data_IF_416733710318
#
_entry.id   IF_416733710318
#
_cell.length_a   1.000
_cell.length_b   1.000
_cell.length_c   1.000
_cell.angle_alpha   90.00
_cell.angle_beta   90.00
_cell.angle_gamma   90.00
#
_symmetry.space_group_name_H-M   'P 1'
#
loop_
_entity.id
_entity.type
_entity.pdbx_description
1 polymer ?
#
# COMPACT_ATOMS: atom_id res chain seq x y z
N UNK A 1 50.20 -43.80 -5.05
CA UNK A 1 49.89 -43.99 -5.95
C UNK A 1 48.69 -45.71 -6.22
N UNK A 2 47.74 -44.99 -6.91
CA UNK A 2 46.19 -46.17 -6.55
C UNK A 2 45.77 -46.55 -5.30
N UNK A 3 44.53 -45.92 -4.70
CA UNK A 3 42.90 -46.12 -5.14
C UNK A 3 42.04 -45.17 -5.13
N UNK A 4 42.52 -43.97 -5.96
CA UNK A 4 41.16 -42.84 -5.83
C UNK A 4 41.03 -42.47 -7.76
N UNK A 5 40.55 -43.40 -8.43
CA UNK A 5 40.60 -42.92 -9.48
C UNK A 5 38.66 -43.98 -10.41
N UNK A 6 38.16 -44.44 -9.70
CA UNK A 6 37.01 -44.91 -9.79
C UNK A 6 35.79 -44.17 -9.12
N UNK A 7 35.41 -43.09 -10.00
CA UNK A 7 34.03 -42.54 -9.54
C UNK A 7 34.05 -41.16 -9.75
N UNK A 8 34.86 -40.90 -10.87
CA UNK A 8 34.20 -39.19 -12.13
C UNK A 8 33.09 -39.34 -12.88
N UNK A 9 32.01 -39.36 -12.44
CA UNK A 9 31.14 -39.12 -13.18
C UNK A 9 29.70 -38.08 -12.10
N UNK A 10 29.58 -37.43 -12.57
CA UNK A 10 28.84 -36.49 -11.61
C UNK A 10 29.79 -34.56 -11.38
N UNK A 11 29.46 -33.92 -12.29
CA UNK A 11 30.29 -32.99 -12.49
C UNK A 11 29.95 -32.03 -11.28
N UNK A 12 30.98 -31.68 -9.99
CA UNK A 12 30.87 -30.51 -9.30
C UNK A 12 32.69 -30.88 -9.16
N UNK A 13 33.30 -30.62 -9.75
CA UNK A 13 34.53 -30.35 -9.70
C UNK A 13 35.35 -28.98 -10.18
N UNK A 14 34.74 -28.02 -10.32
CA UNK A 14 35.09 -26.58 -10.60
C UNK A 14 34.62 -25.44 -10.04
N UNK A 15 34.45 -25.53 -8.11
CA UNK A 15 33.34 -24.34 -7.56
C UNK A 15 34.73 -24.06 -6.37
N UNK A 16 35.85 -24.93 -6.13
CA UNK A 16 36.72 -24.75 -5.02
C UNK A 16 38.02 -25.40 -5.57
N UNK A 17 39.08 -24.29 -6.25
CA UNK A 17 40.46 -24.57 -5.83
C UNK A 17 40.83 -24.71 -4.58
N UNK A 18 41.49 -25.97 -4.42
CA UNK A 18 41.96 -27.02 -3.21
C UNK A 18 41.44 -26.79 -1.77
N UNK A 19 40.34 -27.37 -1.97
CA UNK A 19 39.22 -28.56 -0.98
C UNK A 19 40.34 -28.49 0.44
N UNK A 20 41.32 -29.33 0.10
CA UNK A 20 42.90 -29.65 1.34
C UNK A 20 42.65 -28.76 2.06
N UNK A 21 43.14 -27.39 1.00
CA UNK A 21 43.85 -26.26 1.95
C UNK A 21 42.36 -25.84 2.95
N UNK A 22 41.33 -25.73 2.23
CA UNK A 22 40.23 -25.04 3.49
C UNK A 22 40.13 -26.35 4.62
N UNK A 23 40.20 -27.23 4.59
CA UNK A 23 40.05 -28.31 5.45
C UNK A 23 41.44 -27.98 6.28
N UNK A 24 42.59 -27.88 6.45
CA UNK A 24 43.25 -27.78 7.11
C UNK A 24 43.21 -26.25 7.97
N UNK A 25 42.59 -25.26 6.97
CA UNK A 25 43.00 -23.96 7.87
C UNK A 25 41.82 -23.91 8.93
N UNK A 26 41.11 -24.97 8.81
CA UNK A 26 39.51 -24.54 9.13
C UNK A 26 39.46 -25.08 10.66
N UNK A 27 40.39 -26.80 11.00
CA UNK A 27 40.80 -27.55 11.85
C UNK A 27 39.59 -28.40 11.75
N UNK A 28 39.45 -29.06 10.70
CA UNK A 28 38.39 -30.11 10.24
C UNK A 28 38.73 -31.11 9.72
N UNK A 29 40.01 -31.63 10.60
CA UNK A 29 40.42 -32.95 10.02
C UNK A 29 39.70 -33.96 10.94
N UNK A 30 39.76 -34.12 12.20
CA UNK A 30 38.97 -35.22 12.83
C UNK A 30 37.77 -35.66 12.52
N UNK A 31 36.89 -34.17 12.54
CA UNK A 31 35.55 -34.61 12.03
C UNK A 31 35.32 -35.14 10.77
N UNK A 32 36.21 -35.08 9.71
CA UNK A 32 36.51 -35.92 8.57
C UNK A 32 37.09 -37.47 8.81
N UNK A 33 37.32 -37.20 9.49
CA UNK A 33 38.25 -38.94 9.70
C UNK A 33 36.90 -39.84 10.33
N UNK A 34 36.30 -39.19 11.15
CA UNK A 34 35.04 -39.74 11.86
C UNK A 34 33.90 -40.44 10.98
N UNK A 35 33.23 -39.64 10.01
CA UNK A 35 32.90 -39.84 8.80
C UNK A 35 33.39 -40.86 7.80
N UNK A 36 34.32 -41.24 7.68
CA UNK A 36 34.86 -41.96 7.07
C UNK A 36 35.59 -43.80 7.55
N UNK A 37 34.96 -43.55 8.94
CA UNK A 37 35.82 -45.17 9.12
C UNK A 37 34.63 -46.29 9.53
N UNK A 38 35.00 -47.36 8.56
CA UNK A 38 34.13 -48.51 8.69
C UNK A 38 35.00 -49.32 9.75
N UNK A 39 33.94 -49.84 11.07
CA UNK A 39 34.22 -50.92 11.42
C UNK A 39 35.02 -51.52 12.72
N UNK A 40 33.98 -52.13 13.87
CA UNK A 40 33.95 -53.24 14.44
C UNK A 40 34.97 -53.38 16.02
N UNK A 41 34.48 -53.87 16.75
CA UNK A 41 33.99 -54.48 18.28
C UNK A 41 34.61 -53.47 19.38
N UNK A 42 33.64 -54.17 20.13
CA UNK A 42 32.94 -53.61 21.93
C UNK A 42 31.92 -53.66 22.33
N UNK A 43 31.50 -55.10 22.64
CA UNK A 43 29.75 -55.61 23.24
C UNK A 43 29.98 -55.18 24.48
N UNK A 44 28.98 -54.90 25.40
CA UNK A 44 28.22 -54.78 25.99
C UNK A 44 26.57 -53.97 26.78
N UNK A 45 26.11 -54.23 27.55
CA UNK A 45 24.63 -55.04 27.31
C UNK A 45 23.32 -53.98 27.07
N UNK A 46 22.55 -54.83 26.94
CA UNK A 46 21.39 -54.32 26.12
C UNK A 46 20.04 -54.39 27.53
N UNK A 47 20.44 -52.43 27.58
CA UNK A 47 18.42 -52.27 27.82
C UNK A 47 17.30 -51.76 27.19
N UNK A 48 16.81 -52.62 27.00
CA UNK A 48 15.57 -52.46 25.40
C UNK A 48 15.15 -51.06 25.92
N UNK A 49 15.07 -50.21 24.91
CA UNK A 49 14.04 -49.12 24.40
C UNK A 49 13.67 -49.34 23.75
N UNK A 50 12.22 -49.05 23.23
CA UNK A 50 11.54 -49.71 22.59
C UNK A 50 11.43 -49.44 21.05
N UNK A 51 11.42 -50.20 20.17
CA UNK A 51 11.25 -50.28 18.68
C UNK A 51 10.77 -48.94 18.11
N UNK A 52 11.40 -47.58 17.23
CA UNK A 52 10.85 -47.34 16.38
C UNK A 52 9.66 -47.63 15.69
N UNK A 53 8.66 -47.36 15.85
CA UNK A 53 7.09 -47.47 15.32
C UNK A 53 7.30 -47.02 13.80
N UNK A 54 7.43 -47.57 12.72
CA UNK A 54 7.41 -47.05 11.44
C UNK A 54 6.08 -46.03 11.60
N UNK A 55 5.76 -45.14 11.38
CA UNK A 55 4.72 -44.04 11.52
C UNK A 55 4.09 -44.38 10.47
N UNK A 56 3.30 -45.69 9.93
CA UNK A 56 1.88 -45.65 9.38
C UNK A 56 0.77 -44.77 9.27
N UNK A 57 0.45 -44.06 8.29
CA UNK A 57 -0.61 -43.21 8.61
C UNK A 57 -1.61 -43.78 9.22
N UNK A 58 -2.33 -43.22 10.32
CA UNK A 58 -3.46 -43.85 11.40
C UNK A 58 -4.66 -43.75 10.37
N UNK A 59 -5.34 -45.11 10.34
CA UNK A 59 -6.74 -44.96 9.25
C UNK A 59 -7.46 -44.24 10.41
N UNK A 60 -8.18 -43.18 9.76
CA UNK A 60 -9.14 -42.29 10.52
C UNK A 60 -10.68 -43.31 10.35
N UNK A 61 -10.72 -43.77 11.57
CA UNK A 61 -12.18 -44.54 11.69
C UNK A 61 -13.35 -43.42 12.10
N UNK A 62 -13.78 -43.31 10.63
CA UNK A 62 -15.09 -42.71 10.41
C UNK A 62 -16.15 -43.42 11.60
N UNK A 63 -16.26 -42.53 12.39
CA UNK A 63 -17.75 -42.92 12.96
C UNK A 63 -18.50 -41.72 12.68
N UNK A 64 -19.18 -41.85 11.87
CA UNK A 64 -20.36 -41.34 11.10
C UNK A 64 -21.49 -40.01 12.01
N UNK A 65 -21.23 -38.89 12.08
CA UNK A 65 -22.43 -38.44 11.39
C UNK A 65 -22.32 -37.29 10.55
N UNK A 66 -23.14 -37.88 9.53
CA UNK A 66 -23.41 -37.30 8.05
C UNK A 66 -24.02 -35.89 7.83
N UNK A 67 -23.19 -34.93 7.30
CA UNK A 67 -23.56 -33.74 6.48
C UNK A 67 -23.06 -32.44 7.51
N UNK A 68 -22.02 -31.97 8.03
CA UNK A 68 -21.25 -30.40 7.62
C UNK A 68 -19.86 -30.30 6.64
N UNK A 69 -20.27 -29.76 5.58
CA UNK A 69 -18.98 -29.36 4.80
C UNK A 69 -18.15 -28.71 5.94
N UNK A 70 -16.74 -28.70 6.12
CA UNK A 70 -15.68 -28.41 6.55
C UNK A 70 -15.63 -26.87 5.71
N UNK A 71 -15.91 -26.41 6.17
CA UNK A 71 -15.82 -25.10 4.42
C UNK A 71 -14.75 -24.45 4.76
N UNK A 72 -13.51 -24.35 4.44
CA UNK A 72 -12.25 -23.46 4.65
C UNK A 72 -12.52 -22.08 3.85
N UNK A 73 -12.16 -21.71 4.91
CA UNK A 73 -12.51 -19.82 4.57
C UNK A 73 -11.89 -19.88 2.89
N UNK A 74 -12.61 -19.32 1.92
CA UNK A 74 -12.31 -19.24 0.61
C UNK A 74 -11.95 -17.72 0.34
N UNK A 75 -10.85 -17.43 0.22
CA UNK A 75 -10.43 -16.30 0.12
C UNK A 75 -10.40 -16.41 -1.69
N UNK A 76 -10.33 -14.89 -1.97
CA UNK A 76 -10.18 -14.49 -3.76
C UNK A 76 -9.09 -15.53 -3.82
N UNK A 77 -9.30 -15.57 -5.55
CA UNK A 77 -8.22 -15.75 -6.25
C UNK A 77 -6.87 -14.82 -6.45
N UNK A 78 -5.43 -16.02 -5.82
CA UNK A 78 -4.02 -15.18 -5.63
C UNK A 78 -3.69 -14.07 -6.35
N UNK A 79 -3.89 -13.38 -7.45
CA UNK A 79 -3.96 -12.50 -8.38
C UNK A 79 -5.34 -11.61 -8.75
N UNK A 80 -5.28 -10.61 -8.90
CA UNK A 80 -6.13 -9.31 -8.98
C UNK A 80 -6.64 -9.69 -10.70
N UNK A 81 -7.85 -10.30 -10.35
CA UNK A 81 -8.84 -10.32 -12.00
C UNK A 81 -8.87 -9.15 -12.80
N UNK A 82 -9.00 -7.82 -12.26
CA UNK A 82 -9.25 -6.83 -12.79
C UNK A 82 -8.29 -5.28 -12.18
N UNK A 83 -7.00 -5.37 -12.38
CA UNK A 83 -6.13 -4.78 -12.13
C UNK A 83 -5.97 -3.45 -12.62
N UNK A 84 -6.68 -2.33 -12.48
CA UNK A 84 -6.74 -0.73 -12.63
C UNK A 84 -5.92 0.38 -12.30
N UNK A 85 -5.89 1.38 -12.62
CA UNK A 85 -5.38 2.30 -12.16
C UNK A 85 -6.97 3.43 -12.39
N UNK A 86 -7.99 3.04 -12.95
CA UNK A 86 -9.31 3.96 -12.60
C UNK A 86 -9.68 3.52 -11.89
N UNK A 87 -10.35 4.46 -10.86
CA UNK A 87 -11.39 4.45 -9.92
C UNK A 87 -12.21 3.98 -10.24
N UNK A 88 -13.02 3.05 -9.24
CA UNK A 88 -14.77 2.63 -9.65
C UNK A 88 -15.37 2.15 -8.19
N UNK A 89 -15.89 2.89 -7.79
CA UNK A 89 -16.85 3.47 -6.81
C UNK A 89 -17.57 2.01 -6.84
N UNK A 90 -18.06 1.46 -7.88
CA UNK A 90 -18.63 -0.03 -7.77
C UNK A 90 -20.35 0.21 -7.00
N UNK A 91 -20.99 -0.84 -7.26
CA UNK A 91 -22.95 -0.69 -6.51
C UNK A 91 -22.27 -0.31 -5.15
N UNK A 92 -21.36 -0.45 -4.09
CA UNK A 92 -21.57 -0.26 -2.97
C UNK A 92 -20.67 1.12 -2.30
N UNK A 93 -20.83 2.27 -3.27
CA UNK A 93 -19.77 3.34 -2.90
C UNK A 93 -18.72 2.85 -2.25
N UNK A 94 -17.62 1.92 -2.73
CA UNK A 94 -16.91 1.40 -1.75
C UNK A 94 -15.75 2.90 -1.96
N UNK A 95 -15.34 3.58 -0.62
CA UNK A 95 -14.74 4.66 -0.38
C UNK A 95 -13.50 3.79 0.69
N UNK A 96 -11.82 4.43 0.32
CA UNK A 96 -11.01 3.94 0.82
C UNK A 96 -10.45 5.76 1.41
N UNK A 97 -10.75 5.86 2.70
CA UNK A 97 -10.12 6.82 3.50
C UNK A 97 -8.87 6.86 4.67
N UNK A 98 -8.14 8.08 4.64
CA UNK A 98 -7.12 8.13 5.53
C UNK A 98 -7.79 9.51 6.29
N UNK A 99 -8.21 9.04 7.73
CA UNK A 99 -8.69 9.74 8.63
C UNK A 99 -7.57 10.97 9.18
N UNK A 100 -6.95 12.12 9.18
CA UNK A 100 -6.04 12.58 9.59
C UNK A 100 -6.47 12.77 11.30
N UNK A 101 -5.45 12.39 12.27
CA UNK A 101 -6.18 12.66 13.77
C UNK A 101 -5.68 13.98 13.96
N UNK A 102 -6.40 14.79 15.03
CA UNK A 102 -5.80 16.25 15.61
C UNK A 102 -4.76 15.91 16.04
N UNK A 103 -4.50 14.74 16.54
CA UNK A 103 -3.36 14.69 17.73
C UNK A 103 -1.85 14.61 16.80
N UNK A 104 -0.78 14.43 16.82
CA UNK A 104 0.32 14.51 16.06
C UNK A 104 0.80 12.84 15.86
N UNK A 105 0.51 12.49 14.58
CA UNK A 105 0.86 11.15 13.99
C UNK A 105 2.12 11.22 13.37
N UNK A 106 2.86 9.95 13.19
CA UNK A 106 3.59 9.71 12.71
C UNK A 106 4.22 9.40 11.37
N UNK A 107 2.52 9.51 10.54
CA UNK A 107 2.61 9.68 9.39
C UNK A 107 1.50 11.18 8.90
N UNK A 108 1.96 11.29 7.93
CA UNK A 108 1.05 12.60 7.10
C UNK A 108 0.78 12.29 5.95
N UNK A 109 -0.81 12.91 5.99
CA UNK A 109 -1.83 12.97 4.53
C UNK A 109 -1.80 13.69 3.87
N UNK A 110 -1.80 13.69 2.48
CA UNK A 110 -1.98 14.70 1.91
C UNK A 110 -3.35 14.75 1.17
N UNK A 111 -4.50 15.23 1.08
CA UNK A 111 -5.58 15.24 0.65
C UNK A 111 -5.83 16.12 -0.95
N UNK A 112 -4.86 16.89 -0.64
CA UNK A 112 -4.65 17.46 -2.53
C UNK A 112 -3.78 16.53 -3.25
N UNK A 113 -2.94 15.24 -2.99
CA UNK A 113 -2.28 14.54 -3.40
C UNK A 113 -2.87 13.13 -3.50
N UNK A 114 -3.68 13.27 -2.81
CA UNK A 114 -4.42 11.56 -2.44
C UNK A 114 -3.10 10.58 -1.51
N UNK A 115 -2.24 11.43 -1.10
CA UNK A 115 -1.21 10.60 -0.74
C UNK A 115 -0.81 10.69 0.70
N UNK A 116 -0.10 9.80 1.07
CA UNK A 116 0.05 9.01 2.61
C UNK A 116 1.59 9.26 2.13
N UNK A 117 2.46 9.78 2.93
CA UNK A 117 3.85 10.08 3.60
C UNK A 117 4.05 9.59 4.75
N UNK A 118 4.96 8.68 5.22
CA UNK A 118 5.28 7.63 6.42
C UNK A 118 6.32 7.07 6.17
N UNK A 119 6.91 6.97 7.96
CA UNK A 119 8.32 6.59 7.61
C UNK A 119 7.77 4.99 7.90
N UNK A 120 9.19 4.21 7.64
CA UNK A 120 8.79 2.50 7.48
C UNK A 120 8.88 2.29 9.22
N UNK A 121 7.90 0.89 9.29
CA UNK A 121 7.28 0.61 10.05
C UNK A 121 6.84 1.36 10.86
N UNK A 122 6.04 2.42 10.06
CA UNK A 122 4.47 3.06 11.19
C UNK A 122 3.29 2.44 10.42
N UNK A 123 2.85 2.43 11.90
CA UNK A 123 0.93 1.89 11.40
C UNK A 123 0.05 3.17 10.98
N UNK A 124 -0.15 3.20 10.12
CA UNK A 124 -1.53 4.14 9.77
C UNK A 124 -2.93 4.00 9.51
N UNK A 125 -4.39 4.39 9.88
CA UNK A 125 -5.65 3.23 9.75
C UNK A 125 -5.80 3.67 8.46
N UNK A 126 -6.41 2.56 7.47
CA UNK A 126 -7.20 3.58 6.67
C UNK A 126 -8.44 2.60 7.09
N UNK A 127 -9.76 3.15 7.10
CA UNK A 127 -10.70 3.57 7.08
C UNK A 127 -11.56 2.90 5.34
N UNK A 128 -12.02 2.05 6.00
CA UNK A 128 -13.21 1.34 4.55
C UNK A 128 -14.59 1.97 4.77
N UNK A 129 -15.91 2.54 3.74
CA UNK A 129 -17.07 2.67 3.73
C UNK A 129 -17.75 2.09 2.73
N UNK A 130 -18.58 1.62 3.17
CA UNK A 130 -19.89 0.50 1.93
C UNK A 130 -21.00 1.98 2.47
N UNK A 131 -21.50 1.82 0.90
CA UNK A 131 -23.30 1.98 0.99
C UNK A 131 -23.82 0.85 0.77
N UNK A 132 -25.09 0.45 1.57
CA UNK A 132 -25.77 -0.52 0.76
C UNK A 132 -25.25 -1.79 0.92
N UNK A 133 -23.99 -2.23 1.99
CA UNK A 133 -23.31 -3.74 2.32
C UNK A 133 -24.56 -4.81 2.08
N UNK A 134 -24.18 -5.75 1.20
CA UNK A 134 -24.81 -7.13 1.18
C UNK A 134 -24.53 -7.95 2.40
N UNK A 135 -25.66 -8.63 2.41
CA UNK A 135 -26.00 -9.57 4.07
C UNK A 135 -25.52 -10.69 3.41
N UNK A 136 -25.38 -11.26 2.87
CA UNK A 136 -24.84 -12.76 1.88
C UNK A 136 -23.74 -12.52 0.68
N UNK A 137 -23.10 -11.74 1.65
CA UNK A 137 -21.67 -11.95 0.54
C UNK A 137 -20.48 -11.75 1.42
N UNK A 138 -19.52 -12.49 1.36
CA UNK A 138 -18.10 -12.67 1.93
C UNK A 138 -17.82 -11.41 0.96
N UNK A 139 -17.27 -10.28 1.78
CA UNK A 139 -16.38 -9.10 0.89
C UNK A 139 -14.73 -9.50 1.72
N UNK A 140 -14.02 -8.79 0.59
CA UNK A 140 -12.93 -8.51 0.79
C UNK A 140 -12.41 -7.55 0.14
N UNK A 141 -11.17 -7.27 1.18
CA UNK A 141 -10.14 -6.38 0.27
C UNK A 141 -8.90 -6.32 0.28
N UNK A 142 -8.55 -6.20 -1.05
CA UNK A 142 -7.08 -6.51 -1.48
C UNK A 142 -6.18 -5.43 -1.76
N UNK A 143 -5.46 -5.20 -1.31
CA UNK A 143 -3.73 -4.12 -1.05
C UNK A 143 -3.03 -4.63 -1.93
N UNK A 144 -3.07 -4.31 -3.16
CA UNK A 144 -2.00 -4.28 -4.60
C UNK A 144 -0.95 -3.36 -4.63
N UNK A 145 0.11 -3.16 -4.20
CA UNK A 145 1.09 -2.36 -4.68
C UNK A 145 1.65 -2.54 -6.31
N UNK A 146 1.23 -0.99 -6.62
CA UNK A 146 1.88 -0.91 -8.12
C UNK A 146 3.02 0.04 -8.49
N UNK A 147 3.72 0.33 -9.14
CA UNK A 147 4.53 1.56 -10.04
C UNK A 147 3.49 2.55 -10.53
N UNK A 148 3.60 3.97 -9.70
CA UNK A 148 2.96 5.00 -10.45
C UNK A 148 2.66 5.22 -11.85
N UNK A 149 4.03 5.08 -11.98
CA UNK A 149 4.42 5.07 -13.43
C UNK A 149 4.35 3.90 -14.80
N UNK A 150 3.52 4.32 -15.58
CA UNK A 150 2.64 3.50 -16.45
C UNK A 150 3.83 2.43 -16.94
N UNK A 151 4.98 2.90 -17.65
CA UNK A 151 6.45 2.02 -18.25
C UNK A 151 6.96 1.07 -16.57
N UNK A 152 6.31 1.13 -15.92
CA UNK A 152 6.74 -0.24 -14.87
C UNK A 152 5.45 -0.25 -14.49
N UNK A 153 4.32 -0.42 -14.92
CA UNK A 153 3.20 -1.13 -14.21
C UNK A 153 2.93 -2.57 -14.20
N UNK A 154 3.52 -3.23 -14.95
CA UNK A 154 3.70 -4.69 -15.34
C UNK A 154 4.96 -5.36 -13.56
N UNK A 155 5.83 -4.52 -13.79
CA UNK A 155 6.69 -4.56 -12.69
C UNK A 155 6.27 -5.17 -11.18
N UNK A 156 6.54 -5.98 -10.43
CA UNK A 156 5.52 -6.08 -9.16
C UNK A 156 6.59 -5.38 -8.03
N UNK A 157 6.15 -4.66 -7.48
CA UNK A 157 6.56 -3.85 -6.13
C UNK A 157 7.25 -4.86 -5.33
N UNK A 158 8.46 -4.52 -5.14
CA UNK A 158 8.97 -5.51 -4.03
C UNK A 158 9.93 -4.74 -2.98
N UNK A 159 10.26 -5.51 -1.73
CA UNK A 159 11.61 -4.95 -0.97
C UNK A 159 12.49 -5.03 -1.29
N UNK A 160 13.65 -4.35 -1.08
CA UNK A 160 15.21 -4.57 -1.47
C UNK A 160 15.87 -5.97 -0.83
N UNK A 161 16.61 -6.20 -1.39
CA UNK A 161 17.16 -7.43 -0.57
C UNK A 161 17.97 -7.64 0.77
N UNK A 162 18.08 -6.28 1.40
CA UNK A 162 18.61 -5.74 2.75
C UNK A 162 17.60 -6.25 3.31
N UNK A 163 16.34 -5.87 3.50
CA UNK A 163 15.22 -5.61 3.84
C UNK A 163 14.34 -7.48 3.80
N UNK A 164 14.69 -7.58 2.90
CA UNK A 164 13.94 -9.18 2.45
C UNK A 164 14.85 -10.17 3.42
N UNK A 165 15.91 -10.12 4.18
CA UNK A 165 16.64 -10.88 4.78
C UNK A 165 16.09 -11.58 6.27
N UNK A 166 16.45 -13.05 6.31
CA UNK A 166 15.82 -13.54 7.35
C UNK A 166 16.15 -12.96 8.85
N UNK A 167 17.31 -12.26 8.91
CA UNK A 167 17.63 -11.19 10.36
C UNK A 167 17.17 -9.82 10.59
N UNK A 168 16.26 -9.81 9.97
CA UNK A 168 15.51 -8.17 9.67
C UNK A 168 14.46 -8.47 10.88
N UNK A 169 14.48 -7.34 11.62
CA UNK A 169 13.41 -7.09 12.68
C UNK A 169 12.34 -7.47 11.90
N UNK A 170 11.97 -7.01 10.94
CA UNK A 170 10.38 -6.70 10.20
C UNK A 170 10.04 -8.08 9.85
N UNK A 171 11.20 -8.98 10.01
CA UNK A 171 10.61 -10.44 9.24
C UNK A 171 10.85 -11.71 10.34
N UNK A 172 10.56 -11.26 12.35
CA UNK A 172 10.71 -12.22 13.19
C UNK A 172 9.08 -12.83 13.07
N UNK A 173 9.18 -14.45 12.88
CA UNK A 173 8.41 -15.23 13.38
C UNK A 173 7.22 -15.10 12.11
N UNK A 174 7.42 -14.39 10.63
CA UNK A 174 7.09 -14.59 9.62
C UNK A 174 7.69 -15.50 8.41
N UNK A 175 6.10 -16.42 7.78
CA UNK A 175 7.13 -17.55 6.95
C UNK A 175 7.99 -16.35 5.33
N UNK A 176 8.90 -17.69 5.12
CA UNK A 176 9.37 -16.65 4.40
C UNK A 176 9.37 -15.90 2.78
N UNK A 177 7.80 -16.47 2.15
CA UNK A 177 7.26 -15.94 1.22
C UNK A 177 6.91 -14.34 1.69
N UNK A 178 6.32 -14.00 2.92
CA UNK A 178 6.37 -12.74 3.31
C UNK A 178 7.22 -11.81 3.24
N UNK A 179 8.75 -12.42 3.11
CA UNK A 179 9.30 -11.26 3.36
C UNK A 179 9.66 -10.67 1.90
N UNK A 180 8.95 -10.49 0.53
CA UNK A 180 9.07 -10.21 -0.14
C UNK A 180 8.03 -8.77 -0.42
N UNK A 181 7.04 -9.01 0.32
CA UNK A 181 6.01 -8.14 0.21
C UNK A 181 6.33 -6.67 1.00
N UNK A 182 6.23 -6.00 0.42
CA UNK A 182 6.61 -3.78 0.70
C UNK A 182 5.37 -3.56 1.96
N UNK A 183 3.93 -4.33 1.91
CA UNK A 183 2.87 -3.80 2.59
C UNK A 183 2.57 -4.72 3.26
N UNK A 184 2.20 -4.25 4.74
CA UNK A 184 2.11 -5.33 5.83
C UNK A 184 -0.14 -5.17 6.77
N UNK A 185 -0.18 -5.69 7.29
CA UNK A 185 -1.77 -5.28 7.99
C UNK A 185 -1.80 -6.26 9.10
N UNK A 186 -2.31 -5.33 10.13
CA UNK A 186 -2.61 -5.78 11.59
C UNK A 186 -3.54 -6.97 11.68
N UNK A 187 -4.32 -7.31 11.16
CA UNK A 187 -5.48 -8.17 10.78
C UNK A 187 -4.34 -9.56 10.58
N UNK A 188 -5.32 -10.35 11.63
CA UNK A 188 -4.29 -11.61 11.82
C UNK A 188 -4.95 -12.56 10.99
N UNK A 189 -6.14 -12.64 9.97
CA UNK A 189 -6.77 -13.44 8.86
C UNK A 189 -5.78 -12.38 7.27
N UNK A 190 -5.12 -11.69 7.67
CA UNK A 190 -4.18 -11.38 6.61
C UNK A 190 -3.60 -12.53 5.86
N UNK A 191 -4.05 -12.54 4.19
CA UNK A 191 -3.24 -13.70 3.28
C UNK A 191 -1.96 -13.00 2.92
N UNK A 192 -1.08 -13.30 2.18
CA UNK A 192 -0.45 -12.83 1.21
C UNK A 192 -0.41 -13.37 0.53
N UNK A 193 -0.30 -12.75 -1.27
CA UNK A 193 -0.45 -13.45 -2.20
C UNK A 193 0.68 -13.10 -3.12
N UNK A 194 1.21 -14.17 -4.49
CA UNK A 194 2.14 -13.72 -5.51
C UNK A 194 3.47 -14.26 -5.14
N UNK A 195 4.53 -14.35 -5.60
CA UNK A 195 5.87 -14.37 -6.22
C UNK A 195 6.33 -13.60 -6.85
N UNK A 196 7.92 -12.75 -6.76
CA UNK A 196 7.94 -11.76 -7.48
C UNK A 196 9.03 -12.89 -8.69
N UNK A 197 9.66 -13.74 -8.40
CA UNK A 197 10.70 -14.46 -8.87
C UNK A 197 9.67 -15.38 -9.64
N UNK A 198 8.17 -15.78 -9.42
CA UNK A 198 7.56 -16.19 -10.63
C UNK A 198 7.04 -15.11 -11.37
N UNK A 199 6.72 -13.66 -11.24
CA UNK A 199 6.66 -12.78 -11.95
C UNK A 199 5.21 -11.77 -11.81
N UNK A 200 4.40 -12.89 -10.76
CA UNK A 200 2.99 -12.36 -10.13
C UNK A 200 3.49 -11.57 -9.45
N UNK A 201 1.98 -10.82 -9.03
CA UNK A 201 2.16 -9.28 -8.44
C UNK A 201 2.08 -9.93 -6.55
N UNK A 202 3.02 -9.39 -5.75
CA UNK A 202 2.83 -9.34 -4.27
C UNK A 202 1.84 -8.19 -4.07
N UNK A 203 0.61 -9.23 -3.15
CA UNK A 203 -0.47 -8.43 -2.76
C UNK A 203 -1.14 -9.40 -1.49
N UNK A 204 -1.63 -8.24 -0.37
CA UNK A 204 -2.59 -9.09 0.34
C UNK A 204 -3.89 -8.87 0.34
N UNK A 205 -4.48 -9.49 1.11
CA UNK A 205 -5.72 -9.29 0.77
C UNK A 205 -6.69 -10.09 2.65
N UNK A 206 -7.55 -8.97 2.88
CA UNK A 206 -8.36 -9.12 4.23
C UNK A 206 -9.69 -9.40 4.28
N UNK A 207 -10.60 -10.17 5.05
CA UNK A 207 -11.37 -10.25 5.22
C UNK A 207 -12.34 -9.33 5.98
N UNK A 208 -13.00 -8.02 5.03
CA UNK A 208 -13.61 -6.84 5.18
C UNK A 208 -14.92 -7.75 6.06
N UNK A 209 -14.36 -6.83 7.53
CA UNK A 209 -15.51 -7.66 8.44
C UNK A 209 -16.67 -6.76 8.71
N UNK A 210 -17.69 -6.72 9.57
CA UNK A 210 -18.91 -5.43 9.47
C UNK A 210 -18.46 -4.35 10.18
N UNK A 211 -18.93 -2.92 10.35
CA UNK A 211 -18.47 -1.92 11.06
C UNK A 211 -19.02 -2.81 12.78
N UNK A 212 -18.57 -1.91 13.43
CA UNK A 212 -19.24 -1.87 14.84
C UNK A 212 -20.54 -1.19 14.89
N UNK A 213 -21.38 -2.06 15.58
CA UNK A 213 -22.79 -1.34 15.71
C UNK A 213 -22.75 0.06 16.14
N UNK A 214 -23.06 1.50 15.73
CA UNK A 214 -23.43 2.77 15.36
C UNK A 214 -22.07 3.10 14.51
N UNK A 215 -21.49 2.41 14.21
CA UNK A 215 -20.46 3.12 12.61
C UNK A 215 -20.54 2.54 11.49
N UNK A 216 -20.45 3.88 10.21
CA UNK A 216 -20.38 2.53 8.87
C UNK A 216 -18.82 2.34 8.56
N UNK A 217 -18.03 2.84 9.66
CA UNK A 217 -16.30 2.83 8.80
C UNK A 217 -15.61 1.53 9.80
N UNK A 218 -15.10 0.63 8.74
CA UNK A 218 -14.22 -0.64 9.19
C UNK A 218 -12.57 0.09 9.25
N UNK A 219 -11.92 -0.22 10.36
CA UNK A 219 -10.31 0.49 10.01
C UNK A 219 -9.59 -0.81 9.92
N UNK A 220 -8.86 -0.56 9.56
CA UNK A 220 -7.92 -1.51 9.25
C UNK A 220 -6.49 -0.64 9.67
N UNK A 221 -4.89 -1.20 10.23
CA UNK A 221 -4.09 -0.43 10.25
C UNK A 221 -2.72 -1.08 9.37
N UNK A 222 -2.35 -0.71 8.36
CA UNK A 222 -1.01 -1.00 7.33
C UNK A 222 0.20 -0.19 7.68
N UNK A 223 0.77 -0.81 7.12
CA UNK A 223 2.37 -0.48 7.73
C UNK A 223 3.32 -0.66 6.05
N UNK A 224 4.16 -0.03 6.22
CA UNK A 224 5.41 -0.63 4.96
C UNK A 224 6.90 -0.90 5.71
N UNK A 225 7.44 -1.85 4.90
CA UNK A 225 8.30 -2.33 5.28
C UNK A 225 9.89 -2.30 4.59
N UNK A 226 9.75 -1.45 3.83
CA UNK A 226 10.84 -1.08 2.69
C UNK A 226 10.75 0.75 2.32
N UNK A 227 11.65 1.47 2.42
CA UNK A 227 11.36 2.80 1.95
C UNK A 227 11.65 2.63 0.05
N UNK A 228 10.81 4.18 -0.18
CA UNK A 228 11.19 4.16 -2.13
C UNK A 228 12.18 4.17 -2.15
N UNK A 229 13.40 5.36 -1.06
CA UNK A 229 14.38 5.20 -1.74
C UNK A 229 15.45 3.87 -1.40
N UNK A 230 15.40 2.61 -1.02
CA UNK A 230 16.16 1.36 -1.12
C UNK A 230 16.60 0.99 -2.49
N UNK A 231 17.54 0.92 -2.68
CA UNK A 231 18.34 0.07 -3.87
C UNK A 231 17.96 -1.05 -3.79
N UNK A 232 17.51 -1.64 -5.30
CA UNK A 232 17.59 -3.03 -5.19
C UNK A 232 15.93 -3.71 -5.03
N UNK A 233 14.69 -2.39 -4.52
CA UNK A 233 13.54 -2.47 -4.21
C UNK A 233 12.66 -1.40 -5.07
N UNK A 234 12.16 -0.40 -4.38
CA UNK A 234 11.69 0.46 -5.38
C UNK A 234 12.12 1.47 -6.19
N UNK A 235 14.02 1.78 -5.63
CA UNK A 235 14.57 2.20 -6.15
C UNK A 235 14.47 3.90 -6.85
N UNK A 236 13.58 4.50 -5.64
CA UNK A 236 13.02 5.72 -6.01
C UNK A 236 12.03 6.07 -6.82
N UNK A 237 11.20 4.68 -7.58
CA UNK A 237 10.09 4.89 -8.22
C UNK A 237 8.79 5.06 -7.35
N UNK A 238 7.97 6.19 -7.76
CA UNK A 238 6.80 6.16 -6.83
C UNK A 238 5.95 4.99 -7.08
N UNK A 239 5.10 4.72 -5.78
CA UNK A 239 4.08 3.86 -5.71
C UNK A 239 3.25 4.22 -5.61
N UNK A 240 2.14 3.78 -6.42
CA UNK A 240 0.23 3.61 -5.43
C UNK A 240 0.03 2.26 -4.98
N UNK A 241 -0.96 2.49 -4.17
CA UNK A 241 -1.68 1.31 -3.43
C UNK A 241 -3.14 0.99 -3.87
N UNK A 242 -3.28 0.40 -4.80
CA UNK A 242 -4.75 -0.39 -5.41
C UNK A 242 -5.47 -1.06 -4.65
N UNK A 243 -6.31 -0.21 -3.37
CA UNK A 243 -7.36 -1.21 -2.89
C UNK A 243 -8.62 -1.71 -3.75
N UNK A 244 -8.93 -2.80 -3.92
CA UNK A 244 -10.33 -3.22 -4.35
C UNK A 244 -11.14 -4.36 -3.64
N UNK A 245 -12.10 -3.89 -3.54
CA UNK A 245 -13.21 -4.57 -2.97
C UNK A 245 -14.10 -5.82 -3.61
N UNK A 246 -13.14 -7.00 -2.99
CA UNK A 246 -13.96 -8.20 -4.08
C UNK A 246 -14.52 -9.34 -3.18
N UNK A 247 -15.57 -10.39 -4.07
CA UNK A 247 -15.99 -11.56 -3.22
C UNK A 247 -15.05 -12.80 -3.38
N UNK A 248 -15.43 -13.99 -2.78
CA UNK A 248 -14.66 -15.28 -2.84
C UNK A 248 -14.54 -15.25 -4.17
N UNK A 249 -15.06 -15.02 -5.35
CA UNK A 249 -14.23 -15.45 -6.87
C UNK A 249 -13.71 -14.39 -7.53
N UNK A 250 -12.70 -13.67 -6.61
CA UNK A 250 -12.30 -12.26 -7.15
C UNK A 250 -13.45 -11.07 -7.72
N UNK A 251 -14.49 -11.14 -8.07
CA UNK A 251 -15.44 -10.32 -8.66
C UNK A 251 -15.18 -8.94 -7.91
N UNK A 252 -14.69 -7.60 -8.92
CA UNK A 252 -14.69 -6.57 -8.33
C UNK A 252 -15.62 -5.63 -8.08
N UNK A 253 -15.91 -5.43 -6.90
CA UNK A 253 -17.05 -4.04 -6.37
C UNK A 253 -16.77 -3.12 -6.48
N UNK A 254 -15.58 -2.77 -6.35
CA UNK A 254 -15.33 -1.30 -6.17
C UNK A 254 -13.43 -0.93 -5.90
N UNK A 255 -12.82 0.08 -6.92
CA UNK A 255 -11.64 -0.10 -6.88
C UNK A 255 -11.25 1.78 -5.93
N UNK A 256 -10.33 1.95 -5.37
CA UNK A 256 -9.86 3.19 -5.14
C UNK A 256 -8.49 3.49 -5.15
N UNK A 257 -7.00 4.05 -5.22
CA UNK A 257 -6.24 4.41 -5.56
C UNK A 257 -5.38 4.87 -3.87
N UNK A 258 -4.59 4.67 -3.58
CA UNK A 258 -3.71 5.54 -2.35
C UNK A 258 -2.15 5.71 -2.88
N UNK A 259 -1.86 6.99 -3.08
CA UNK A 259 -0.67 7.05 -3.13
C UNK A 259 0.33 7.08 -2.55
N UNK A 260 1.56 6.50 -2.22
CA UNK A 260 2.24 6.10 -1.11
C UNK A 260 3.76 7.17 -1.11
N UNK A 261 4.62 7.84 -0.14
CA UNK A 261 5.83 7.92 -0.02
C UNK A 261 6.34 7.57 1.11
N UNK A 262 6.95 6.37 1.26
CA UNK A 262 7.53 5.62 2.20
C UNK A 262 8.84 6.61 2.64
N UNK A 263 9.43 7.52 3.14
CA UNK A 263 10.73 8.15 3.55
C UNK A 263 10.65 8.48 5.06
N UNK A 264 12.16 9.17 5.12
CA UNK A 264 12.75 9.85 6.57
C UNK A 264 11.67 10.34 7.47
N UNK A 265 11.67 11.49 6.60
CA UNK A 265 10.76 13.37 6.99
C UNK A 265 9.58 13.18 6.25
N UNK A 266 8.43 12.31 6.48
CA UNK A 266 6.67 12.54 6.35
C UNK A 266 6.44 14.04 5.87
N UNK A 267 6.60 14.99 7.02
CA UNK A 267 6.21 16.50 6.57
C UNK A 267 6.92 17.06 5.93
N UNK A 268 8.44 17.09 5.65
CA UNK A 268 9.11 17.99 4.43
C UNK A 268 8.58 17.61 3.26
N UNK A 269 8.62 15.98 3.05
CA UNK A 269 8.51 15.31 1.74
C UNK A 269 6.91 15.79 0.82
N UNK A 270 6.21 16.12 1.94
CA UNK A 270 4.53 16.26 1.80
C UNK A 270 4.54 17.85 0.97
N UNK A 271 5.12 18.55 2.53
CA UNK A 271 5.28 20.07 2.07
C UNK A 271 6.04 20.13 0.46
N UNK A 272 7.01 19.63 0.23
CA UNK A 272 7.95 19.79 -1.34
C UNK A 272 6.79 19.22 -1.85
N UNK A 273 6.40 18.08 -2.23
CA UNK A 273 5.53 17.84 -3.27
C UNK A 273 4.06 18.68 -3.53
N UNK A 274 3.68 18.94 -2.45
CA UNK A 274 2.40 19.99 -2.70
C UNK A 274 2.70 21.20 -3.30
N UNK A 275 4.29 21.86 -2.63
CA UNK A 275 4.56 22.87 -3.32
C UNK A 275 4.56 23.25 -4.24
N UNK A 276 5.57 22.15 -4.88
CA UNK A 276 5.79 21.31 -6.40
C UNK A 276 4.43 21.25 -7.59
N UNK A 277 3.24 20.54 -6.53
CA UNK A 277 1.95 20.58 -7.49
C UNK A 277 1.65 22.21 -7.92
N UNK A 278 1.71 22.82 -6.89
CA UNK A 278 1.53 23.99 -7.18
C UNK A 278 1.95 24.79 -7.66
N UNK A 279 3.31 24.60 -8.35
CA UNK A 279 3.98 25.33 -9.39
C UNK A 279 4.10 24.44 -10.19
N UNK A 280 3.69 23.60 -10.69
CA UNK A 280 3.39 22.68 -11.84
C UNK A 280 2.24 22.97 -12.59
N UNK A 281 1.08 23.53 -12.03
CA UNK A 281 -0.13 24.48 -12.18
C UNK A 281 0.83 25.69 -12.98
N UNK A 282 0.45 25.92 -14.61
CA UNK A 282 0.96 27.34 -15.01
C UNK A 282 0.30 28.47 -14.29
N UNK A 283 1.28 29.10 -14.15
CA UNK A 283 0.54 31.11 -13.80
C UNK A 283 -0.08 30.69 -15.42
N UNK A 284 -1.54 30.90 -15.52
CA UNK A 284 -2.23 31.62 -17.14
C UNK A 284 -1.16 32.33 -17.14
N UNK A 285 -0.73 32.47 -18.74
CA UNK A 285 0.33 33.05 -19.19
C UNK A 285 0.13 34.88 -18.93
N UNK A 286 0.68 35.42 -18.07
CA UNK A 286 0.77 36.95 -18.34
C UNK A 286 1.40 37.80 -19.02
N UNK A 287 0.70 37.85 -20.49
CA UNK A 287 1.36 38.23 -21.36
C UNK A 287 2.39 39.20 -21.18
N UNK A 288 3.68 38.87 -21.13
CA UNK A 288 4.76 40.31 -20.46
C UNK A 288 4.94 40.90 -21.74
N UNK A 289 4.39 42.72 -21.36
CA UNK A 289 4.49 43.69 -22.32
C UNK A 289 5.78 44.32 -21.36
N UNK A 290 6.48 43.88 -22.08
CA UNK A 290 7.88 44.79 -22.13
C UNK A 290 8.28 45.82 -21.86
N UNK A 291 8.67 46.18 -20.51
CA UNK A 291 9.28 47.51 -20.01
C UNK A 291 9.89 47.17 -18.56
N UNK A 292 11.50 47.43 -18.83
CA UNK A 292 12.45 47.05 -17.48
C UNK A 292 12.31 48.01 -16.68
N UNK A 293 13.05 47.55 -15.64
CA UNK A 293 13.93 48.94 -14.28
C UNK A 293 13.80 48.16 -12.89
N UNK A 294 14.95 47.59 -13.31
CA UNK A 294 15.83 48.14 -11.56
C UNK A 294 14.98 47.89 -9.99
N UNK A 295 15.22 47.00 -9.26
CA UNK A 295 15.64 47.48 -7.66
C UNK A 295 15.01 46.57 -6.51
N UNK A 296 16.08 46.10 -5.97
CA UNK A 296 16.02 45.71 -4.63
C UNK A 296 15.25 45.11 -3.21
N UNK A 297 15.26 44.54 -2.79
CA UNK A 297 15.60 44.43 -1.14
C UNK A 297 14.30 44.56 -0.21
N UNK A 298 13.75 42.91 0.06
CA UNK A 298 12.68 43.33 0.79
C UNK A 298 12.60 41.67 1.74
N UNK A 299 13.02 41.82 3.13
CA UNK A 299 12.46 40.82 4.14
C UNK A 299 11.03 40.62 4.81
N UNK A 300 10.78 39.37 5.45
CA UNK A 300 9.99 39.50 6.07
C UNK A 300 8.28 39.79 6.36
N UNK A 301 7.34 38.97 6.31
CA UNK A 301 7.12 38.34 7.68
C UNK A 301 5.19 37.69 7.48
N UNK A 302 5.04 36.46 8.42
CA UNK A 302 4.01 35.71 8.42
C UNK A 302 2.83 36.36 8.98
N UNK A 303 1.47 36.33 7.99
CA UNK A 303 0.64 36.43 8.76
C UNK A 303 -0.60 35.21 8.15
N UNK A 304 -0.98 34.62 9.23
CA UNK A 304 -2.35 34.00 8.59
C UNK A 304 -3.35 34.79 8.28
N UNK A 305 -3.58 34.96 6.85
CA UNK A 305 -5.27 35.18 6.21
C UNK A 305 -5.70 34.06 5.46
N UNK A 306 -6.99 33.92 5.37
CA UNK A 306 -7.02 33.08 4.56
C UNK A 306 -7.15 33.40 3.19
N UNK A 307 -6.37 32.55 2.04
CA UNK A 307 -6.67 33.13 0.91
C UNK A 307 -7.84 33.69 -0.02
N UNK A 308 -7.99 35.22 0.12
CA UNK A 308 -8.70 35.94 -0.70
C UNK A 308 -8.59 36.17 -1.90
N UNK A 309 -7.62 35.30 -2.60
CA UNK A 309 -7.09 35.31 -4.30
C UNK A 309 -8.24 34.69 -4.93
N UNK A 310 -9.27 35.67 -5.70
CA UNK A 310 -10.00 35.27 -6.71
C UNK A 310 -9.62 34.55 -8.17
N UNK A 311 -10.16 33.38 -7.94
CA UNK A 311 -9.98 32.13 -9.27
C UNK A 311 -11.41 32.11 -10.01
N UNK A 312 -10.94 32.20 -11.10
CA UNK A 312 -11.47 32.22 -12.20
C UNK A 312 -11.68 30.76 -12.76
N UNK A 313 -13.08 30.16 -12.53
CA UNK A 313 -13.61 29.20 -13.24
C UNK A 313 -14.22 29.21 -14.70
N UNK A 314 -13.51 28.59 -16.10
CA UNK A 314 -13.67 28.59 -17.34
C UNK A 314 -13.84 26.96 -17.68
N UNK A 315 -14.86 26.74 -17.69
CA UNK A 315 -15.08 24.82 -18.07
C UNK A 315 -16.45 24.36 -18.46
N UNK A 316 -16.93 23.75 -19.43
CA UNK A 316 -18.26 23.56 -20.31
C UNK A 316 -19.24 22.48 -19.39
N UNK A 317 -20.23 22.83 -19.68
CA UNK A 317 -20.99 21.45 -18.52
C UNK A 317 -21.88 21.23 -19.24
N UNK A 318 -22.08 20.08 -19.37
CA UNK A 318 -23.15 19.27 -20.35
C UNK A 318 -24.22 19.05 -19.43
N UNK A 319 -25.58 19.84 -19.95
CA UNK A 319 -26.86 19.82 -19.60
C UNK A 319 -27.17 20.66 -18.53
N UNK A 320 -28.50 21.10 -18.32
CA UNK A 320 -29.03 22.15 -17.52
C UNK A 320 -29.48 22.01 -16.41
N UNK A 321 -29.49 21.41 -16.23
CA UNK A 321 -29.84 20.59 -14.45
C UNK A 321 -27.79 20.46 -14.08
N UNK A 322 -27.16 19.73 -14.43
CA UNK A 322 -25.92 19.61 -14.10
C UNK A 322 -25.17 20.92 -13.75
N UNK A 323 -25.34 22.32 -14.98
CA UNK A 323 -25.22 23.20 -14.52
C UNK A 323 -25.74 24.03 -13.54
N UNK A 324 -27.14 23.90 -12.82
CA UNK A 324 -27.48 24.58 -12.40
C UNK A 324 -27.01 24.03 -10.76
N UNK A 325 -27.11 22.51 -10.84
CA UNK A 325 -26.64 22.30 -9.43
C UNK A 325 -25.13 22.62 -9.17
N UNK A 326 -24.06 22.90 -10.23
CA UNK A 326 -22.96 23.50 -9.81
C UNK A 326 -23.21 24.65 -9.04
N UNK A 327 -23.56 25.47 -9.92
CA UNK A 327 -23.96 27.19 -9.44
C UNK A 327 -24.58 26.94 -8.02
N UNK A 328 -24.99 25.93 -7.67
CA UNK A 328 -26.48 25.87 -6.58
C UNK A 328 -24.97 25.32 -5.29
N UNK A 329 -24.63 24.52 -5.64
CA UNK A 329 -23.20 23.90 -4.55
C UNK A 329 -21.98 25.31 -4.84
N UNK A 330 -21.73 26.04 -5.47
CA UNK A 330 -20.62 27.00 -5.23
C UNK A 330 -21.36 28.57 -5.00
N UNK A 331 -22.59 28.90 -5.06
CA UNK A 331 -23.48 30.12 -4.33
C UNK A 331 -23.57 29.20 -2.42
N UNK A 332 -23.84 27.93 -2.32
CA UNK A 332 -23.86 27.97 -0.86
C UNK A 332 -22.65 27.99 0.19
N UNK A 333 -21.81 27.00 -0.80
CA UNK A 333 -20.08 27.24 -0.44
C UNK A 333 -19.90 29.05 -0.12
N UNK A 334 -20.12 29.90 -1.13
CA UNK A 334 -19.85 31.32 -0.38
C UNK A 334 -20.83 32.24 0.31
N UNK A 335 -21.93 31.48 0.59
CA UNK A 335 -22.55 32.11 1.25
C UNK A 335 -22.34 31.95 2.98
N UNK A 336 -21.93 30.55 3.01
CA UNK A 336 -21.35 29.89 4.46
C UNK A 336 -20.18 30.37 4.75
N UNK A 337 -19.48 30.88 3.83
CA UNK A 337 -18.24 31.61 4.38
C UNK A 337 -18.35 33.11 4.29
N UNK A 338 -19.13 33.62 3.87
CA UNK A 338 -19.68 34.86 4.35
C UNK A 338 -20.45 35.25 5.61
N UNK A 339 -21.14 34.07 6.29
CA UNK A 339 -21.85 34.12 7.56
C UNK A 339 -20.17 33.73 8.19
N UNK A 340 -19.79 32.75 8.12
CA UNK A 340 -18.04 32.70 8.75
C UNK A 340 -17.11 33.91 8.98
N UNK A 341 -17.18 34.66 8.13
CA UNK A 341 -16.80 36.05 8.36
C UNK A 341 -17.40 37.11 8.67
N UNK A 342 -18.42 37.34 8.53
CA UNK A 342 -19.12 38.33 9.44
C UNK A 342 -19.29 38.17 11.07
N UNK A 343 -18.85 36.88 11.58
CA UNK A 343 -18.88 36.56 13.41
C UNK A 343 -17.74 37.02 13.20
N UNK A 344 -16.53 37.17 12.54
CA UNK A 344 -15.03 36.98 12.94
C UNK A 344 -14.39 37.81 12.73
N UNK A 345 -14.87 38.89 11.22
CA UNK A 345 -13.83 40.17 10.85
C UNK A 345 -14.29 41.46 10.19
N UNK A 346 -15.89 41.33 10.24
CA UNK A 346 -16.68 42.51 9.41
C UNK A 346 -16.62 41.80 8.16
N UNK A 347 -17.94 42.71 7.32
CA UNK A 347 -18.52 42.22 6.09
C UNK A 347 -17.45 42.62 4.90
N UNK A 348 -17.06 40.84 4.20
CA UNK A 348 -16.59 40.41 3.10
C UNK A 348 -16.57 40.80 2.23
N UNK A 349 -16.34 41.95 1.05
CA UNK A 349 -16.63 42.22 -0.06
C UNK A 349 -16.13 41.45 -1.01
N UNK A 350 -15.19 40.49 -0.91
CA UNK A 350 -14.76 39.55 -2.01
C UNK A 350 -15.37 38.24 -1.82
N UNK A 351 -16.40 37.51 -1.03
CA UNK A 351 -16.69 36.82 -0.93
C UNK A 351 -18.39 36.93 -1.45
N UNK A 352 -19.12 38.39 -1.06
CA UNK A 352 -20.71 38.95 -1.18
C UNK A 352 -20.06 39.28 -2.76
N UNK A 353 -19.08 39.62 -3.30
CA UNK A 353 -19.14 39.68 -4.81
C UNK A 353 -19.15 38.46 -5.85
N UNK A 354 -18.34 37.38 -5.54
CA UNK A 354 -18.59 36.10 -6.00
C UNK A 354 -20.28 35.55 -5.65
N UNK A 355 -20.73 35.36 -4.74
CA UNK A 355 -22.45 34.99 -4.76
C UNK A 355 -22.90 35.82 -5.49
N UNK A 356 -23.23 37.32 -5.52
CA UNK A 356 -23.81 37.66 -6.46
C UNK A 356 -23.62 37.45 -7.94
N UNK A 357 -22.14 36.99 -8.43
CA UNK A 357 -21.93 36.80 -9.74
C UNK A 357 -22.43 35.36 -10.11
N UNK A 358 -22.84 34.31 -8.92
CA UNK A 358 -23.42 33.01 -8.75
C UNK A 358 -24.74 33.04 -9.34
N UNK A 359 -25.72 34.06 -8.09
CA UNK A 359 -26.82 34.29 -7.96
C UNK A 359 -27.41 34.91 -9.71
N UNK A 360 -26.49 35.35 -10.37
CA UNK A 360 -26.78 36.44 -11.67
C UNK A 360 -26.77 35.12 -12.54
N UNK A 361 -25.87 34.32 -12.53
CA UNK A 361 -25.44 33.05 -13.26
C UNK A 361 -26.97 32.32 -13.11
N UNK A 362 -27.13 32.16 -12.18
CA UNK A 362 -28.31 30.68 -11.81
C UNK A 362 -29.64 31.45 -12.20
N UNK A 363 -30.20 32.90 -12.08
CA UNK A 363 -30.79 33.65 -12.55
C UNK A 363 -31.11 33.74 -14.50
N UNK A 364 -29.92 33.79 -15.16
CA UNK A 364 -29.94 33.91 -16.51
C UNK A 364 -30.16 32.42 -17.03
N UNK A 365 -29.67 31.13 -16.51
CA UNK A 365 -29.71 30.10 -16.57
C UNK A 365 -31.14 29.55 -16.32
N UNK A 366 -32.04 30.52 -15.50
CA UNK A 366 -33.76 29.82 -14.84
C UNK A 366 -34.46 30.40 -16.07
N UNK A 367 -34.15 31.75 -16.46
CA UNK A 367 -34.92 32.88 -17.18
C UNK A 367 -34.66 31.99 -19.29
N UNK A 368 -33.82 31.28 -19.54
CA UNK A 368 -33.32 30.75 -20.64
C UNK A 368 -34.26 29.48 -20.85
#
# INVERSE_FOLDING_TARGET
MSQLSQFSEGGFSDLISDVDNFIETNGMIEEVQDLLGTGSSGRSPIEELPEEEEFKPIPIECFGTADQPYTVPQFPPDQPQDLGTEEYSGPFNFEVLIIPSEQKTPWEYSSKLNKIFIGINLKFPVAFTLTHRPQNLNLYVRATPIFSQSQFFEEPVHRCVAHQHAQDPSNHGLPVHVFQHIIRCTNDMTQYFGDRNSGTRLNIVIPLGRPQTGSDVIKEFYHFVCKNSCPSGMNRKPIDVVFTLENEMGEVFGRRLLSVRICSCPKRDREKEEKDLEKNHPPQAKKRKLVGGSGDGGRREGGGGGDKKMHSVNFNIVGKENYLHILTVARDRMAAEIVNLETKNGPDQAYRKSYNEICSLIDKATTE
#
